data_IF_387457689924
#
_entry.id   IF_387457689924
#
_cell.length_a   1.000
_cell.length_b   1.000
_cell.length_c   1.000
_cell.angle_alpha   90.00
_cell.angle_beta   90.00
_cell.angle_gamma   90.00
#
_symmetry.space_group_name_H-M   'P 1'
#
loop_
_entity.id
_entity.type
_entity.pdbx_description
1 polymer ?
#
# COMPACT_ATOMS: atom_id res chain seq x y z
N UNK A 1 -22.79 -10.81 -11.88
CA UNK A 1 -22.17 -10.52 -11.62
C UNK A 1 -21.40 -10.00 -11.61
N UNK A 2 -21.03 -10.44 -12.21
CA UNK A 2 -20.12 -9.55 -12.13
C UNK A 2 -18.94 -8.86 -11.43
N UNK A 3 -18.19 -8.80 -10.67
CA UNK A 3 -18.40 -8.20 -10.45
C UNK A 3 -16.89 -7.59 -10.26
N UNK A 4 -16.75 -7.34 -11.45
CA UNK A 4 -15.47 -6.61 -11.51
C UNK A 4 -14.67 -6.28 -10.99
N UNK A 5 -14.78 -5.78 -10.25
CA UNK A 5 -13.75 -4.36 -9.27
C UNK A 5 -13.62 -5.80 -8.23
N UNK A 6 -13.70 -7.55 -9.02
CA UNK A 6 -12.98 -8.11 -7.33
C UNK A 6 -11.48 -7.62 -7.24
N UNK A 7 -10.44 -7.76 -7.98
CA UNK A 7 -8.97 -7.57 -7.88
C UNK A 7 -8.99 -6.17 -6.39
N UNK A 8 -9.58 -5.96 -6.62
CA UNK A 8 -9.55 -4.43 -5.45
C UNK A 8 -9.98 -5.31 -4.37
N UNK A 9 -11.34 -5.56 -4.33
CA UNK A 9 -11.53 -6.22 -3.06
C UNK A 9 -10.65 -7.36 -2.09
N UNK A 10 -9.59 -8.12 -2.73
CA UNK A 10 -8.90 -8.54 -2.16
C UNK A 10 -7.78 -7.96 -1.41
N UNK A 11 -7.74 -6.38 -2.05
CA UNK A 11 -6.88 -5.26 -0.74
C UNK A 11 -7.68 -4.46 -0.18
N UNK A 12 -8.92 -4.47 0.29
CA UNK A 12 -9.58 -3.49 1.37
C UNK A 12 -8.71 -3.89 2.61
N UNK A 13 -8.24 -2.57 2.97
CA UNK A 13 -7.67 -2.61 4.34
C UNK A 13 -6.54 -3.05 4.44
N UNK A 14 -5.95 -3.75 3.25
CA UNK A 14 -3.95 -3.76 3.65
C UNK A 14 -3.66 -2.72 2.41
N UNK A 15 -4.67 -2.02 1.61
CA UNK A 15 -3.57 -1.46 0.48
C UNK A 15 -2.79 -0.51 1.81
N UNK A 16 -3.34 0.46 2.23
CA UNK A 16 -3.11 1.24 3.24
C UNK A 16 -1.36 0.71 3.99
N UNK A 17 -1.31 -0.54 4.45
CA UNK A 17 -0.37 -1.45 4.71
C UNK A 17 1.09 -1.54 3.96
N UNK A 18 0.17 -1.87 2.67
CA UNK A 18 0.79 -2.50 1.50
C UNK A 18 1.72 -1.04 0.65
N UNK A 19 0.91 0.43 1.05
CA UNK A 19 1.78 1.45 0.47
C UNK A 19 2.57 2.30 1.80
N UNK A 20 2.42 2.06 3.14
CA UNK A 20 3.83 2.69 4.02
C UNK A 20 4.80 1.62 4.24
N UNK A 21 4.39 0.27 3.61
CA UNK A 21 5.66 -1.03 3.88
C UNK A 21 6.68 -0.64 2.76
N UNK A 22 6.30 0.02 1.72
CA UNK A 22 6.61 0.17 0.35
C UNK A 22 7.30 1.60 0.73
N UNK A 23 7.04 2.80 1.33
CA UNK A 23 7.37 4.06 1.86
C UNK A 23 8.68 3.79 2.54
N UNK A 24 8.07 2.86 3.42
CA UNK A 24 9.45 2.20 4.80
C UNK A 24 10.70 1.79 4.06
N UNK A 25 10.47 1.49 2.86
CA UNK A 25 11.86 1.21 2.34
C UNK A 25 12.48 2.09 1.60
N UNK A 26 11.64 2.67 1.18
CA UNK A 26 12.07 4.10 -0.07
C UNK A 26 11.60 4.98 -0.45
N UNK A 27 12.10 6.36 -1.17
CA UNK A 27 11.11 7.31 -1.08
C UNK A 27 10.38 7.14 -2.96
N UNK A 28 9.16 6.95 -2.97
CA UNK A 28 8.54 6.68 -4.28
C UNK A 28 7.63 7.62 -4.98
N UNK A 29 7.49 7.90 -6.41
CA UNK A 29 6.72 8.01 -6.83
C UNK A 29 5.59 7.12 -6.59
N UNK A 30 3.94 7.74 -7.00
CA UNK A 30 2.27 6.69 -7.07
C UNK A 30 3.06 5.44 -7.91
N UNK A 31 3.46 5.71 -9.12
CA UNK A 31 3.77 4.50 -10.12
C UNK A 31 4.81 3.72 -9.34
N UNK A 32 5.63 4.12 -9.14
CA UNK A 32 6.86 3.47 -8.32
C UNK A 32 5.82 2.65 -7.04
N UNK A 33 5.14 3.38 -6.52
CA UNK A 33 4.63 2.09 -5.23
C UNK A 33 4.02 1.21 -6.06
N UNK A 34 3.31 1.46 -7.00
CA UNK A 34 2.18 0.21 -7.94
C UNK A 34 2.97 -0.49 -8.33
N UNK A 35 4.79 -0.34 -8.88
CA UNK A 35 5.44 -1.54 -9.59
C UNK A 35 5.91 -2.06 -8.32
N UNK A 36 6.30 -1.55 -7.54
CA UNK A 36 7.00 -2.39 -6.10
C UNK A 36 6.27 -3.09 -5.61
N UNK A 37 4.65 -3.18 -5.42
CA UNK A 37 3.70 -4.00 -4.34
C UNK A 37 3.71 -5.13 -6.08
N UNK A 38 3.78 -4.71 -7.02
CA UNK A 38 3.23 -5.90 -8.37
C UNK A 38 4.49 -6.63 -8.47
N UNK A 39 6.12 -6.26 -8.55
CA UNK A 39 6.87 -6.77 -8.53
C UNK A 39 7.21 -7.79 -6.98
N UNK A 40 6.29 -7.54 -6.35
CA UNK A 40 7.27 -7.75 -4.26
C UNK A 40 6.30 -8.76 -4.51
N UNK A 41 5.27 -9.26 -5.31
CA UNK A 41 4.37 -10.05 -5.09
C UNK A 41 3.83 -11.22 -5.84
N UNK A 42 5.02 -11.11 -6.86
CA UNK A 42 4.77 -11.54 -8.15
C UNK A 42 3.82 -11.42 -9.06
N UNK A 43 3.28 -10.55 -9.06
CA UNK A 43 2.02 -10.20 -9.77
C UNK A 43 1.12 -10.31 -9.33
N UNK A 44 0.82 -10.85 -7.88
CA UNK A 44 -0.42 -11.45 -7.13
C UNK A 44 -1.42 -9.82 -6.63
N UNK A 45 -0.64 -9.29 -6.82
CA UNK A 45 -1.45 -7.75 -6.13
C UNK A 45 -1.32 -6.80 -7.68
N UNK A 46 -2.10 -5.98 -7.70
CA UNK A 46 -2.36 -5.12 -8.81
C UNK A 46 -3.08 -4.05 -8.07
N UNK A 47 -2.71 -3.07 -8.25
CA UNK A 47 -3.01 -1.68 -7.93
C UNK A 47 -3.42 -0.71 -8.63
N UNK A 48 -4.94 -0.41 -9.16
CA UNK A 48 -5.04 0.16 -9.79
C UNK A 48 -5.07 1.90 -9.66
N UNK A 49 -5.01 2.69 -10.36
CA UNK A 49 -4.84 4.33 -10.19
C UNK A 49 -6.26 4.51 -9.05
N UNK A 50 -7.25 3.70 -9.63
CA UNK A 50 -9.00 4.34 -8.93
C UNK A 50 -8.32 4.12 -7.54
N UNK A 51 -7.90 3.20 -6.65
CA UNK A 51 -7.54 2.59 -5.92
C UNK A 51 -6.32 3.18 -5.08
N UNK A 52 -5.12 3.62 -5.62
CA UNK A 52 -3.85 4.15 -5.11
C UNK A 52 -3.94 5.30 -4.70
N UNK A 53 -4.76 6.79 -5.45
CA UNK A 53 -4.31 7.69 -5.41
C UNK A 53 -5.66 8.12 -4.24
N UNK A 54 -6.57 8.00 -4.11
CA UNK A 54 -7.35 8.16 -2.98
C UNK A 54 -6.56 7.44 -1.94
N UNK A 55 -6.23 6.71 -1.70
CA UNK A 55 -5.54 5.52 -0.57
C UNK A 55 -3.96 6.63 -0.04
N UNK A 56 -3.59 7.42 -1.08
CA UNK A 56 -2.09 8.45 -0.83
C UNK A 56 -3.07 9.45 -0.17
N UNK A 57 -4.21 9.99 -0.66
CA UNK A 57 -4.39 10.63 -0.31
C UNK A 57 -4.84 11.06 1.18
N UNK A 58 -5.61 9.76 1.13
CA UNK A 58 -6.06 9.21 2.91
C UNK A 58 -4.69 9.41 3.78
N UNK A 59 -4.14 8.99 3.15
CA UNK A 59 -2.73 8.60 4.14
C UNK A 59 -1.78 9.82 4.22
N UNK A 60 -1.76 10.89 3.62
CA UNK A 60 -1.33 12.00 3.38
C UNK A 60 -2.41 12.77 4.44
N UNK A 61 -3.66 12.80 4.63
CA UNK A 61 -4.19 13.95 5.14
C UNK A 61 -4.16 12.69 6.44
N UNK A 62 -3.82 12.10 7.11
CA UNK A 62 -3.27 11.31 8.09
C UNK A 62 -1.90 11.80 8.75
N UNK A 63 -1.48 12.20 8.03
CA UNK A 63 0.15 12.58 8.59
C UNK A 63 1.10 11.44 8.74
N UNK A 64 0.95 10.44 7.85
CA UNK A 64 1.39 9.09 7.98
C UNK A 64 2.42 9.01 6.54
N UNK A 65 1.94 10.14 5.73
CA UNK A 65 3.07 9.89 4.83
C UNK A 65 2.81 11.41 3.98
N UNK A 66 4.03 12.19 3.76
CA UNK A 66 4.35 13.61 3.21
C UNK A 66 4.75 13.50 1.64
N UNK A 67 3.88 14.25 0.44
CA UNK A 67 4.26 14.25 -0.62
C UNK A 67 4.84 15.53 -1.32
N UNK A 68 6.05 15.32 -1.98
CA UNK A 68 6.52 16.34 -2.37
C UNK A 68 6.94 16.59 -4.04
N UNK A 69 6.99 17.01 -4.34
CA UNK A 69 6.87 17.77 -5.82
C UNK A 69 8.17 17.52 -6.21
N UNK A 70 8.93 16.62 -7.04
CA UNK A 70 10.15 16.20 -7.44
C UNK A 70 10.46 15.66 -9.11
N UNK A 71 11.63 14.82 -9.29
CA UNK A 71 11.95 14.64 -10.71
C UNK A 71 12.07 12.80 -10.30
N UNK A 72 11.29 12.26 -11.28
CA UNK A 72 11.79 10.40 -10.72
C UNK A 72 12.89 10.97 -12.26
N UNK A 73 13.64 9.35 -11.95
CA UNK A 73 14.39 9.14 -12.87
C UNK A 73 14.78 9.30 -14.26
N UNK A 74 13.36 9.29 -14.63
CA UNK A 74 13.31 9.84 -16.65
C UNK A 74 12.97 11.19 -16.47
N UNK A 75 13.36 11.89 -15.16
CA UNK A 75 13.59 13.51 -15.58
C UNK A 75 12.11 14.13 -15.57
N UNK A 76 10.73 13.13 -14.91
CA UNK A 76 9.65 13.99 -15.00
C UNK A 76 9.31 14.38 -13.59
N UNK A 77 8.03 15.51 -13.81
CA UNK A 77 7.91 15.89 -12.67
C UNK A 77 6.55 15.09 -11.75
N UNK A 78 6.86 14.63 -11.04
CA UNK A 78 5.99 13.70 -9.94
C UNK A 78 6.41 13.83 -8.44
N UNK A 79 4.94 13.94 -8.03
CA UNK A 79 4.99 13.68 -6.58
C UNK A 79 5.98 12.46 -5.95
N UNK A 80 6.47 12.86 -5.10
CA UNK A 80 7.45 11.82 -4.26
C UNK A 80 7.02 11.74 -3.14
N UNK A 81 6.30 10.89 -2.35
CA UNK A 81 5.84 9.79 -1.39
C UNK A 81 6.83 9.48 0.11
N UNK A 82 6.80 10.11 0.70
CA UNK A 82 8.01 9.63 2.01
C UNK A 82 6.89 8.96 3.71
N UNK A 83 7.31 8.08 3.94
CA UNK A 83 7.00 7.58 5.70
C UNK A 83 7.13 8.62 6.23
N UNK A 84 6.37 9.13 7.23
CA UNK A 84 6.58 9.73 8.34
C UNK A 84 6.86 8.74 9.67
N UNK A 85 7.19 9.65 10.91
CA UNK A 85 7.41 9.15 11.78
C UNK A 85 5.93 7.93 12.18
N UNK A 86 4.78 9.22 11.99
CA UNK A 86 4.03 8.47 12.22
C UNK A 86 3.63 7.34 11.67
N UNK A 87 4.16 7.39 10.49
CA UNK A 87 3.54 6.02 9.51
C UNK A 87 3.95 5.39 9.82
N UNK A 88 4.88 5.48 10.30
CA UNK A 88 6.02 4.09 10.50
C UNK A 88 5.23 3.11 11.80
N UNK A 89 4.89 4.07 12.95
CA UNK A 89 3.78 3.54 13.79
C UNK A 89 2.88 2.73 13.65
N UNK A 90 2.36 4.01 12.40
CA UNK A 90 0.93 3.39 11.68
C UNK A 90 1.17 1.74 11.16
N UNK A 91 2.44 1.54 10.36
CA UNK A 91 2.57 0.08 9.87
C UNK A 91 2.89 -0.64 10.85
N UNK A 92 3.27 -0.27 12.02
CA UNK A 92 3.44 -1.60 13.01
C UNK A 92 2.11 -1.59 13.36
N UNK A 93 0.99 -0.95 13.52
CA UNK A 93 -0.42 -1.25 14.18
C UNK A 93 -0.79 -2.19 12.91
N UNK A 94 -0.42 -1.83 11.71
CA UNK A 94 -1.20 -2.47 10.56
C UNK A 94 -0.69 -4.08 10.28
N UNK A 95 0.58 -4.33 10.71
CA UNK A 95 1.21 -5.47 10.31
C UNK A 95 0.68 -6.40 11.61
N UNK A 96 0.48 -5.86 12.27
CA UNK A 96 -0.01 -6.95 13.86
C UNK A 96 -1.50 -7.27 13.64
N UNK A 97 -2.05 -6.18 13.35
CA UNK A 97 -3.60 -6.64 13.17
C UNK A 97 -3.75 -7.40 11.95
N UNK A 98 -2.65 -7.69 10.61
CA UNK A 98 -3.15 -8.27 9.85
C UNK A 98 -2.09 -9.81 9.97
N UNK A 99 -1.38 -9.78 10.91
CA UNK A 99 -0.64 -10.96 11.43
C UNK A 99 -1.69 -11.74 12.05
N UNK A 100 -2.39 -11.05 13.02
CA UNK A 100 -3.64 -11.48 13.93
C UNK A 100 -4.84 -12.19 12.94
N UNK A 101 -5.26 -11.44 12.05
CA UNK A 101 -6.37 -11.67 11.13
C UNK A 101 -5.97 -12.75 10.02
N UNK A 102 -4.61 -13.12 9.57
CA UNK A 102 -4.35 -13.79 8.80
C UNK A 102 -4.27 -15.24 9.47
N UNK A 103 -3.73 -15.45 11.46
CA UNK A 103 -3.43 -16.79 11.73
C UNK A 103 -5.00 -17.37 11.88
N UNK A 104 -6.13 -16.06 12.60
CA UNK A 104 -7.21 -16.28 12.76
C UNK A 104 -7.90 -17.28 11.44
N UNK A 105 -7.68 -16.66 10.16
CA UNK A 105 -8.04 -17.47 9.43
C UNK A 105 -7.49 -18.63 9.02
N UNK A 106 -6.29 -18.56 9.09
CA UNK A 106 -5.95 -19.79 8.80
C UNK A 106 -6.22 -21.19 9.52
N UNK A 107 -6.75 -21.02 11.01
CA UNK A 107 -7.22 -21.51 12.30
C UNK A 107 -8.79 -22.30 11.64
N UNK A 108 -9.30 -21.32 11.13
CA UNK A 108 -10.37 -21.38 10.48
C UNK A 108 -10.52 -22.43 9.08
N UNK A 109 -9.37 -22.20 8.30
CA UNK A 109 -9.53 -22.99 7.07
C UNK A 109 -8.97 -24.24 7.47
N UNK A 110 -8.17 -24.65 8.70
CA UNK A 110 -7.46 -25.86 8.93
C UNK A 110 -6.27 -26.19 8.93
N UNK A 111 -5.64 -24.95 8.74
CA UNK A 111 -4.48 -24.83 8.52
C UNK A 111 -3.36 -25.09 9.47
N UNK A 112 -3.80 -25.09 10.46
CA UNK A 112 -2.91 -25.31 11.66
C UNK A 112 -1.52 -24.58 11.59
#
# INVERSE_FOLDING_TARGET
>A
MGRKAQKNDSLPGSLDMLILRTLSLRDLHGYGIVQFIQQSSDNELLVEEGSLYPALQRLELNGWIDGVWGLTPNNRRAKIYKITAAGRKQLAVETRKYAKLTLAIARVMGAE
#
